data_IF_330731796692
#
_entry.id   IF_330731796692
#
_cell.length_a   1.000
_cell.length_b   1.000
_cell.length_c   1.000
_cell.angle_alpha   90.00
_cell.angle_beta   90.00
_cell.angle_gamma   90.00
#
_symmetry.space_group_name_H-M   'P 1'
#
loop_
_entity.id
_entity.type
_entity.pdbx_description
1 polymer ?
#
# COMPACT_ATOMS: atom_id res chain seq x y z
N UNK A 1 0.52 -11.94 13.74
CA UNK A 1 -1.10 -11.40 13.54
C UNK A 1 -0.36 -10.59 11.71
N UNK A 2 0.10 -9.94 11.18
CA UNK A 2 0.93 -9.36 10.05
C UNK A 2 1.98 -8.10 10.56
N UNK A 3 3.00 -8.32 9.52
CA UNK A 3 3.98 -6.95 9.80
C UNK A 3 3.62 -6.47 8.35
N UNK A 4 3.23 -4.84 9.32
CA UNK A 4 2.83 -3.93 7.75
C UNK A 4 4.36 -3.04 7.56
N UNK A 5 5.43 -3.40 6.70
CA UNK A 5 6.45 -2.72 6.18
C UNK A 5 6.29 -2.30 5.67
N UNK A 6 5.94 -1.00 5.36
CA UNK A 6 5.61 0.36 4.42
C UNK A 6 6.28 1.52 4.43
N UNK A 7 6.31 1.59 3.03
CA UNK A 7 7.95 2.34 2.86
C UNK A 7 8.87 2.26 2.55
N UNK A 8 9.39 0.55 2.72
CA UNK A 8 10.63 0.06 2.70
C UNK A 8 10.67 -1.02 1.40
N UNK A 9 11.81 -1.07 0.68
CA UNK A 9 11.94 -2.11 -0.50
C UNK A 9 12.14 -3.61 0.07
N UNK A 10 11.42 -4.38 0.40
CA UNK A 10 11.74 -5.58 1.13
C UNK A 10 11.72 -6.80 0.24
N UNK A 11 13.02 -7.13 -0.42
CA UNK A 11 12.46 -8.60 -0.95
C UNK A 11 11.88 -9.70 -0.67
N UNK A 12 11.61 -10.53 -1.18
CA UNK A 12 10.60 -11.64 -0.71
C UNK A 12 11.36 -12.59 -0.11
N UNK A 13 12.75 -12.55 -0.13
CA UNK A 13 13.68 -14.02 0.53
C UNK A 13 14.47 -12.86 1.76
N UNK A 14 13.91 -11.90 1.71
CA UNK A 14 14.44 -10.93 3.52
C UNK A 14 14.79 -11.44 4.65
N UNK A 15 13.08 -12.14 4.46
CA UNK A 15 12.86 -13.00 6.56
C UNK A 15 13.36 -14.60 5.81
N UNK A 16 13.39 -15.43 6.78
CA UNK A 16 13.75 -16.72 6.66
C UNK A 16 12.63 -17.56 6.80
N UNK A 17 11.47 -16.73 7.72
CA UNK A 17 10.39 -17.31 8.11
C UNK A 17 9.37 -17.02 8.22
N UNK A 18 8.98 -15.55 7.50
CA UNK A 18 7.61 -14.75 7.45
C UNK A 18 8.33 -14.27 5.68
N UNK A 19 7.02 -15.20 5.13
CA UNK A 19 6.53 -14.61 3.86
C UNK A 19 5.46 -12.93 3.49
N UNK A 20 5.82 -13.16 1.99
CA UNK A 20 5.30 -12.05 1.77
C UNK A 20 3.57 -12.19 2.23
N UNK A 21 2.12 -11.68 2.26
CA UNK A 21 0.98 -12.14 2.60
C UNK A 21 0.40 -12.53 1.46
N UNK A 22 -0.42 -13.35 0.53
CA UNK A 22 -1.24 -13.45 -0.41
C UNK A 22 -2.37 -12.88 -0.52
N UNK A 23 -3.06 -12.56 0.57
CA UNK A 23 -4.56 -11.98 0.59
C UNK A 23 -4.94 -11.45 2.10
N UNK A 24 -6.24 -10.70 2.24
CA UNK A 24 -6.82 -9.87 3.50
C UNK A 24 -6.53 -10.46 4.10
N UNK A 25 -6.65 -11.61 4.55
CA UNK A 25 -6.47 -12.35 5.76
C UNK A 25 -5.73 -13.45 6.28
N UNK A 26 -4.71 -13.63 5.40
CA UNK A 26 -3.78 -14.17 5.72
C UNK A 26 -2.65 -13.73 7.14
N UNK A 27 -2.21 -14.46 7.96
CA UNK A 27 -1.62 -14.05 9.12
C UNK A 27 -0.08 -14.99 9.07
N UNK A 28 0.44 -13.81 9.71
CA UNK A 28 2.23 -14.66 9.91
C UNK A 28 2.67 -14.53 8.75
N UNK A 29 2.44 -13.06 7.90
CA UNK A 29 3.35 -12.81 7.01
C UNK A 29 3.26 -11.04 6.44
N UNK A 30 4.18 -10.42 6.11
CA UNK A 30 4.25 -9.16 5.56
C UNK A 30 3.43 -8.55 4.39
N UNK A 31 3.41 -7.35 4.35
CA UNK A 31 2.82 -6.37 3.73
C UNK A 31 3.84 -4.68 3.47
N UNK A 32 3.90 -5.03 2.28
CA UNK A 32 5.27 -3.76 1.73
C UNK A 32 4.30 -2.91 0.96
N UNK A 33 4.97 -1.86 0.48
CA UNK A 33 4.84 -0.87 -0.83
C UNK A 33 5.38 0.41 -0.61
N UNK A 34 5.62 1.03 -1.97
CA UNK A 34 6.19 2.83 -1.65
C UNK A 34 5.54 3.11 -2.88
N UNK A 35 4.82 4.17 -2.19
CA UNK A 35 3.96 5.08 -3.38
C UNK A 35 4.81 6.07 -3.91
N UNK A 36 4.25 6.22 -5.66
CA UNK A 36 4.57 6.87 -6.64
C UNK A 36 3.49 7.33 -7.00
N UNK A 37 3.52 8.26 -7.55
CA UNK A 37 2.43 8.94 -8.66
C UNK A 37 2.60 8.07 -10.01
N UNK A 38 1.36 7.81 -10.64
CA UNK A 38 1.39 7.02 -11.65
C UNK A 38 1.49 7.50 -12.90
N UNK A 39 2.13 6.98 -13.59
CA UNK A 39 2.84 7.20 -15.17
C UNK A 39 4.12 8.36 -14.59
N UNK A 40 4.71 8.63 -13.40
CA UNK A 40 6.01 9.10 -13.10
C UNK A 40 6.66 8.14 -13.25
N UNK A 41 8.28 8.32 -13.86
CA UNK A 41 9.33 7.85 -13.43
C UNK A 41 9.88 7.31 -12.32
N UNK A 42 10.11 5.99 -11.72
CA UNK A 42 10.77 5.92 -10.68
C UNK A 42 12.23 6.31 -10.43
N UNK A 43 12.14 6.79 -9.45
CA UNK A 43 13.81 7.58 -9.26
C UNK A 43 14.88 6.52 -9.64
N UNK A 44 16.15 7.19 -10.22
CA UNK A 44 17.11 5.83 -10.26
C UNK A 44 17.63 4.95 -9.58
N UNK A 45 17.34 5.37 -8.25
CA UNK A 45 17.72 4.73 -6.88
C UNK A 45 16.81 3.12 -6.93
N UNK A 46 15.83 3.39 -7.44
CA UNK A 46 14.76 2.34 -7.36
C UNK A 46 14.84 1.91 -8.68
N UNK A 47 15.18 2.08 -10.36
CA UNK A 47 15.51 1.39 -11.18
C UNK A 47 16.83 0.61 -11.09
N UNK A 48 17.53 0.72 -10.39
CA UNK A 48 19.07 0.33 -10.31
C UNK A 48 18.89 -0.74 -8.75
N UNK A 49 17.64 -0.94 -7.80
CA UNK A 49 17.53 -2.30 -7.71
C UNK A 49 18.00 -3.76 -8.31
N UNK A 50 18.48 -4.07 -7.46
CA UNK A 50 19.08 -5.42 -8.00
C UNK A 50 17.83 -7.02 -7.70
N UNK A 51 17.73 -6.34 -6.78
CA UNK A 51 16.00 -6.96 -6.64
C UNK A 51 14.64 -7.13 -6.39
N UNK A 52 13.62 -8.18 -6.73
CA UNK A 52 12.12 -8.09 -6.54
C UNK A 52 11.70 -7.50 -5.21
N UNK A 53 11.43 -6.32 -4.69
CA UNK A 53 10.83 -5.94 -3.71
C UNK A 53 8.99 -6.51 -3.89
N UNK A 54 8.97 -6.81 -2.84
CA UNK A 54 7.23 -6.86 -2.40
C UNK A 54 6.37 -6.08 -2.46
N UNK A 55 5.30 -6.02 -3.37
CA UNK A 55 4.45 -4.47 -3.00
C UNK A 55 3.41 -5.56 -3.18
N UNK A 56 2.46 -5.36 -2.03
CA UNK A 56 1.40 -5.71 -1.82
C UNK A 56 0.21 -4.45 -1.98
N UNK A 57 -0.72 -4.35 -3.19
CA UNK A 57 -2.03 -3.07 -3.26
C UNK A 57 -2.72 -3.43 -1.97
N UNK A 58 -2.79 -1.92 -1.37
CA UNK A 58 -3.64 -1.74 0.01
C UNK A 58 -5.00 -1.96 -0.56
N UNK A 59 -5.13 -1.81 -1.70
CA UNK A 59 -6.61 -1.84 -1.95
C UNK A 59 -7.82 -3.31 -2.07
N UNK A 60 -6.47 -4.46 -2.37
CA UNK A 60 -7.11 -5.42 -2.86
C UNK A 60 -6.18 -6.39 -1.81
N UNK A 61 -5.20 -6.22 -1.16
CA UNK A 61 -3.93 -7.02 -0.36
C UNK A 61 -3.76 -8.30 -1.27
N UNK A 62 -3.40 -8.19 -2.65
CA UNK A 62 -3.20 -9.10 -3.25
C UNK A 62 -1.84 -8.24 -4.07
N UNK A 63 -1.04 -9.18 -5.02
CA UNK A 63 0.29 -8.63 -5.76
C UNK A 63 -0.02 -8.19 -6.88
N UNK A 64 -1.86 -8.96 -7.34
CA UNK A 64 -2.36 -8.34 -9.03
C UNK A 64 -1.59 -7.24 -9.38
N UNK A 65 -1.25 -7.09 -10.94
CA UNK A 65 -0.57 -5.92 -11.36
C UNK A 65 -1.36 -4.93 -12.04
N UNK A 66 -2.55 -5.28 -12.28
CA UNK A 66 -4.00 -4.51 -12.83
C UNK A 66 -4.15 -3.52 -12.11
N UNK A 67 -4.82 -2.66 -12.87
CA UNK A 67 -5.33 -1.13 -12.00
C UNK A 67 -6.61 -1.58 -11.36
N UNK A 68 -6.26 -0.95 -10.24
CA UNK A 68 -7.22 -0.80 -8.80
C UNK A 68 -8.07 0.37 -8.96
N UNK A 69 -9.40 0.30 -9.47
CA UNK A 69 -9.96 1.95 -9.48
C UNK A 69 -10.45 2.28 -7.94
N UNK A 70 -10.21 3.84 -7.44
CA UNK A 70 -10.41 4.65 -6.52
C UNK A 70 -11.60 4.45 -5.78
N UNK A 71 -12.57 3.33 -5.96
CA UNK A 71 -13.86 3.04 -5.51
C UNK A 71 -13.90 2.24 -4.16
N UNK A 72 -12.62 1.35 -4.32
CA UNK A 72 -12.19 0.42 -3.46
C UNK A 72 -11.32 1.11 -1.91
N UNK A 73 -10.98 2.37 -2.67
CA UNK A 73 -10.35 3.08 -1.67
C UNK A 73 -11.44 3.72 -0.16
N UNK A 74 -11.37 3.03 0.61
CA UNK A 74 -12.21 3.32 2.00
C UNK A 74 -12.26 4.67 2.13
N UNK A 75 -10.88 5.16 2.18
CA UNK A 75 -10.29 6.59 3.02
C UNK A 75 -9.34 6.53 3.01
N UNK A 76 -8.48 7.74 2.67
CA UNK A 76 -7.20 8.63 3.32
C UNK A 76 -7.54 9.79 4.36
N UNK A 77 -6.48 9.95 5.03
CA UNK A 77 -6.37 10.94 5.69
C UNK A 77 -4.90 12.09 5.44
N UNK A 78 -5.15 13.09 4.98
CA UNK A 78 -4.13 14.28 3.95
C UNK A 78 -3.98 15.04 5.12
N UNK A 79 -4.07 16.58 5.44
CA UNK A 79 -3.37 17.79 6.08
C UNK A 79 -4.26 17.46 7.34
N UNK A 80 -5.37 17.13 7.60
CA UNK A 80 -6.75 17.19 8.05
C UNK A 80 -6.84 15.42 8.99
N UNK A 81 -6.17 15.19 10.02
CA UNK A 81 -6.08 14.02 9.91
C UNK A 81 -7.63 13.61 10.67
N UNK A 82 -8.34 14.73 11.34
CA UNK A 82 -10.01 14.39 11.48
C UNK A 82 -10.88 14.13 10.47
N UNK A 83 -10.44 14.35 9.15
CA UNK A 83 -11.38 13.88 7.98
C UNK A 83 -10.85 13.06 7.19
N UNK A 84 -11.58 12.41 7.31
CA UNK A 84 -11.47 10.83 6.48
C UNK A 84 -11.72 11.36 5.06
N UNK A 85 -10.80 11.51 3.97
CA UNK A 85 -11.38 11.71 2.15
C UNK A 85 -11.65 9.88 1.68
N UNK A 86 -12.78 10.02 1.34
CA UNK A 86 -13.64 8.57 0.56
C UNK A 86 -12.72 8.54 -0.44
N UNK A 87 -12.26 7.52 -1.37
CA UNK A 87 -12.15 6.94 -2.89
C UNK A 87 -10.76 8.44 -3.11
N UNK A 88 -9.83 8.16 -2.19
CA UNK A 88 -8.65 9.32 -2.43
C UNK A 88 -7.98 9.25 -3.54
N UNK A 89 -7.38 7.89 -3.91
CA UNK A 89 -6.36 7.61 -5.06
C UNK A 89 -7.01 5.96 -5.66
N UNK A 90 -6.48 5.58 -6.97
CA UNK A 90 -6.42 4.34 -7.44
C UNK A 90 -4.90 3.81 -6.95
N UNK A 91 -4.89 2.34 -7.47
CA UNK A 91 -3.65 1.70 -7.08
C UNK A 91 -3.51 0.88 -7.88
N UNK A 92 -1.92 0.84 -8.65
CA UNK A 92 -1.28 0.10 -9.68
C UNK A 92 -0.10 -0.36 -8.83
N UNK A 93 0.12 -2.09 -8.99
CA UNK A 93 1.75 -2.36 -8.80
C UNK A 93 2.08 -2.22 -10.43
N UNK A 94 3.74 -1.34 -9.87
CA UNK A 94 4.46 -1.59 -10.90
C UNK A 94 5.86 -1.40 -10.94
N UNK A 95 6.85 -2.71 -10.79
CA UNK A 95 7.70 -3.08 -10.50
C UNK A 95 7.29 -2.97 -9.36
N UNK A 96 8.86 -2.36 -8.52
CA UNK A 96 8.74 -2.66 -7.02
C UNK A 96 8.46 -1.38 -6.35
N UNK A 97 7.16 -0.61 -7.31
CA UNK A 97 6.46 0.19 -6.47
C UNK A 97 5.12 0.30 -6.58
N UNK A 98 4.23 0.86 -6.21
CA UNK A 98 2.89 1.44 -6.18
C UNK A 98 2.44 2.27 -6.54
N UNK A 99 2.07 2.46 -7.89
CA UNK A 99 1.79 3.63 -8.61
C UNK A 99 0.39 4.25 -8.35
N UNK A 100 -0.08 5.47 -7.70
CA UNK A 100 -1.10 6.23 -7.26
C UNK A 100 -1.49 6.99 -8.35
N UNK A 101 -3.02 7.25 -8.52
CA UNK A 101 -3.23 8.39 -9.07
C UNK A 101 -2.92 9.59 -8.13
N UNK A 102 -3.42 11.15 -8.70
CA UNK A 102 -3.35 12.22 -7.83
C UNK A 102 -4.50 11.97 -6.96
N UNK A 103 -4.21 12.44 -5.56
CA UNK A 103 -5.61 12.83 -4.49
C UNK A 103 -6.84 13.10 -4.76
N UNK A 104 -7.80 12.72 -4.98
CA UNK A 104 -9.06 13.58 -5.37
C UNK A 104 -9.84 14.37 -4.36
N UNK A 105 -8.94 15.46 -4.17
CA UNK A 105 -9.32 16.47 -3.33
C UNK A 105 -9.20 17.67 -3.64
N UNK A 106 -10.18 18.80 -2.78
CA UNK A 106 -10.04 20.05 -3.08
C UNK A 106 -8.34 20.94 -2.98
N UNK A 107 -8.05 22.02 -3.95
CA UNK A 107 -6.64 22.24 -3.93
C UNK A 107 -6.00 21.19 -4.65
N UNK A 108 -5.62 20.06 -4.85
CA UNK A 108 -5.26 18.90 -5.68
C UNK A 108 -3.86 19.74 -6.56
N UNK A 109 -4.11 20.54 -6.80
CA UNK A 109 -2.71 21.36 -7.34
C UNK A 109 -1.60 21.09 -7.03
N UNK A 110 -1.73 21.51 -5.82
CA UNK A 110 -0.49 20.81 -4.50
C UNK A 110 0.19 19.69 -4.47
N UNK A 111 -0.29 19.10 -4.89
CA UNK A 111 -0.19 17.58 -5.55
C UNK A 111 0.93 16.87 -6.25
N UNK A 112 1.86 17.89 -7.00
CA UNK A 112 2.38 18.00 -7.99
C UNK A 112 3.52 17.15 -7.95
N UNK A 113 4.05 16.55 -6.64
CA UNK A 113 5.07 15.60 -6.55
C UNK A 113 4.93 14.61 -7.06
N UNK A 114 6.15 13.74 -7.58
CA UNK A 114 6.12 12.39 -8.20
C UNK A 114 6.21 11.21 -7.22
N UNK A 115 6.37 11.67 -5.90
CA UNK A 115 6.95 11.03 -4.68
C UNK A 115 6.05 11.31 -3.63
N UNK A 116 4.94 9.91 -3.76
CA UNK A 116 3.93 9.67 -2.78
C UNK A 116 4.29 9.16 -1.13
N UNK A 117 5.38 8.72 -1.23
CA UNK A 117 6.01 7.72 0.07
C UNK A 117 5.88 8.09 1.50
N UNK A 118 5.56 10.07 1.56
CA UNK A 118 5.49 10.40 2.37
C UNK A 118 4.03 10.40 2.94
N UNK A 119 2.97 9.63 2.01
CA UNK A 119 1.34 9.23 2.05
C UNK A 119 1.13 7.92 2.56
N UNK A 120 2.40 7.07 2.33
CA UNK A 120 1.64 5.56 2.16
C UNK A 120 1.01 5.06 2.65
N UNK A 121 0.67 5.50 4.31
CA UNK A 121 -0.18 5.12 5.38
C UNK A 121 -1.29 5.86 5.06
N UNK A 122 -1.23 7.43 4.98
CA UNK A 122 -2.65 8.17 4.91
C UNK A 122 -2.80 7.85 3.56
N UNK A 123 -2.85 7.94 2.50
CA UNK A 123 -3.76 7.50 1.85
C UNK A 123 -4.29 6.25 1.23
N UNK A 124 -4.24 5.44 1.87
CA UNK A 124 -4.37 4.22 2.15
C UNK A 124 -5.30 3.90 3.75
N UNK A 125 -5.35 4.64 4.69
CA UNK A 125 -5.43 4.54 5.90
C UNK A 125 -6.71 4.21 6.63
N UNK A 126 -8.28 3.80 5.74
CA UNK A 126 -9.28 3.42 6.67
C UNK A 126 -9.41 1.22 5.87
N UNK A 127 -8.13 1.32 4.61
CA UNK A 127 -8.07 0.51 4.22
C UNK A 127 -6.98 -0.51 5.03
N UNK A 128 -6.16 0.19 5.36
CA UNK A 128 -5.17 -0.63 6.16
C UNK A 128 -5.60 -0.75 7.91
N UNK A 129 -6.19 0.16 8.50
CA UNK A 129 -7.30 0.05 9.85
C UNK A 129 -8.16 -1.19 9.60
N UNK A 130 -8.94 -1.52 8.60
CA UNK A 130 -9.85 -2.26 8.12
C UNK A 130 -9.56 -4.02 7.97
N UNK A 131 -8.29 -3.99 7.33
CA UNK A 131 -7.23 -4.46 7.38
C UNK A 131 -6.60 -5.39 8.92
N UNK A 132 -6.20 -4.48 9.18
CA UNK A 132 -5.46 -5.05 10.69
C UNK A 132 -6.85 -5.40 11.42
N UNK A 133 -7.43 -5.10 11.47
CA UNK A 133 -8.56 -5.37 12.48
C UNK A 133 -9.16 -7.03 12.05
N UNK A 134 -9.34 -7.06 10.75
CA UNK A 134 -9.95 -8.47 9.71
C UNK A 134 -8.81 -9.47 9.96
N UNK A 135 -7.44 -8.85 10.18
CA UNK A 135 -6.55 -10.38 10.58
C UNK A 135 -6.08 -10.64 11.72
N UNK A 136 -6.56 -9.35 12.90
CA UNK A 136 -6.65 -9.71 14.14
C UNK A 136 -7.96 -10.84 14.61
N UNK A 137 -9.09 -10.80 14.30
CA UNK A 137 -9.69 -11.28 14.09
C UNK A 137 -10.00 -12.95 13.17
N UNK A 138 -9.00 -12.78 11.93
CA UNK A 138 -8.64 -14.39 11.69
C UNK A 138 -7.90 -15.06 12.70
N UNK A 139 -6.68 -14.10 13.04
CA UNK A 139 -5.92 -14.68 13.86
C UNK A 139 -6.56 -15.67 14.90
N UNK A 140 -7.24 -14.57 15.85
CA UNK A 140 -7.98 -15.03 16.76
C UNK A 140 -8.46 -16.51 16.89
N UNK A 141 -9.14 -16.77 15.54
CA UNK A 141 -10.00 -17.87 15.29
C UNK A 141 -9.58 -18.78 15.10
N UNK A 142 -8.33 -18.84 14.14
CA UNK A 142 -7.49 -19.70 14.20
C UNK A 142 -6.80 -20.38 15.37
N UNK A 143 -6.92 -19.87 16.47
CA UNK A 143 -6.05 -20.06 18.06
C UNK A 143 -7.32 -20.67 18.70
N UNK A 144 -8.82 -21.13 18.34
CA UNK A 144 -9.70 -21.70 19.29
C UNK A 144 -9.15 -22.82 18.23
#
# INVERSE_FOLDING_TARGET
VCAYIIGLPVPEDYFSSLKACSDSLTTGCFVSWRTYRKDSEAPQFIADEKFKAVVINPLTWTNETSLVSASLNKGGVLKNFNHVVPKVVSAQIHNNILWSSKPNVPGKIFYTQKNFHIGDINLFYINIRENAEARIKAFLKNQL
#
